data_IF_301452854102
#
_entry.id   IF_301452854102
#
_cell.length_a   1.000
_cell.length_b   1.000
_cell.length_c   1.000
_cell.angle_alpha   90.00
_cell.angle_beta   90.00
_cell.angle_gamma   90.00
#
_symmetry.space_group_name_H-M   'P 1'
#
loop_
_entity.id
_entity.type
_entity.pdbx_description
1 polymer ?
#
# COMPACT_ATOMS: atom_id res chain seq x y z
N UNK A 1 -19.75 -32.31 -68.68
CA UNK A 1 -21.01 -31.22 -67.32
C UNK A 1 -20.32 -30.39 -66.38
N UNK A 2 -20.52 -29.08 -66.70
CA UNK A 2 -19.32 -28.08 -66.27
C UNK A 2 -20.32 -26.82 -65.56
N UNK A 3 -20.07 -26.74 -64.82
CA UNK A 3 -20.27 -25.37 -63.96
C UNK A 3 -19.13 -24.81 -63.26
N UNK A 4 -18.87 -23.84 -62.69
CA UNK A 4 -18.00 -22.74 -62.71
C UNK A 4 -17.68 -22.28 -61.73
N UNK A 5 -16.51 -21.56 -61.68
CA UNK A 5 -15.64 -21.24 -60.47
C UNK A 5 -16.38 -20.17 -59.50
N UNK A 6 -16.04 -20.14 -58.48
CA UNK A 6 -15.92 -18.92 -57.22
C UNK A 6 -15.14 -18.03 -57.35
N UNK A 7 -15.00 -17.18 -57.86
CA UNK A 7 -13.55 -16.18 -57.55
C UNK A 7 -14.05 -15.86 -56.15
N UNK A 8 -12.84 -16.12 -55.34
CA UNK A 8 -12.42 -15.32 -54.05
C UNK A 8 -11.53 -13.60 -54.10
N UNK A 9 -12.49 -12.90 -54.62
CA UNK A 9 -12.32 -11.46 -54.34
C UNK A 9 -13.28 -10.63 -53.90
N UNK A 10 -12.55 -10.50 -52.66
CA UNK A 10 -13.30 -9.32 -51.28
C UNK A 10 -12.20 -8.72 -50.88
N UNK A 11 -11.15 -8.12 -51.08
CA UNK A 11 -10.51 -7.24 -50.68
C UNK A 11 -11.61 -6.09 -50.29
N UNK A 12 -11.34 -6.42 -48.77
CA UNK A 12 -12.37 -5.46 -47.95
C UNK A 12 -12.28 -3.89 -48.26
N UNK A 13 -12.95 -3.28 -48.41
CA UNK A 13 -12.61 -1.92 -48.76
C UNK A 13 -12.34 -1.04 -47.02
N UNK A 14 -11.44 -0.59 -47.01
CA UNK A 14 -10.89 0.71 -46.12
C UNK A 14 -12.13 1.13 -45.28
N UNK A 15 -12.34 0.69 -44.18
CA UNK A 15 -13.49 1.58 -43.37
C UNK A 15 -13.28 3.08 -43.23
N UNK A 16 -14.44 3.16 -43.33
CA UNK A 16 -14.28 4.85 -43.39
C UNK A 16 -14.02 5.54 -41.71
N UNK A 17 -13.65 6.76 -41.48
CA UNK A 17 -13.46 7.23 -40.49
C UNK A 17 -14.39 7.09 -39.32
N UNK A 18 -15.51 7.01 -40.03
CA UNK A 18 -16.48 7.41 -39.03
C UNK A 18 -17.05 5.38 -38.72
N UNK A 19 -17.24 4.31 -39.28
CA UNK A 19 -17.15 3.24 -39.51
C UNK A 19 -16.30 2.62 -38.12
N UNK A 20 -14.81 3.22 -38.40
CA UNK A 20 -14.06 3.03 -37.37
C UNK A 20 -14.15 3.65 -36.23
N UNK A 21 -15.17 4.89 -36.11
CA UNK A 21 -15.49 5.52 -34.52
C UNK A 21 -16.59 4.62 -34.02
N UNK A 22 -17.53 4.20 -34.83
CA UNK A 22 -18.74 3.45 -34.60
C UNK A 22 -18.51 2.45 -33.83
N UNK A 23 -17.56 1.88 -34.48
CA UNK A 23 -17.22 0.28 -33.95
C UNK A 23 -15.96 0.62 -32.38
N UNK A 24 -15.32 1.57 -32.40
CA UNK A 24 -14.73 2.05 -31.07
C UNK A 24 -16.27 2.00 -30.01
N UNK A 25 -17.03 3.20 -30.29
CA UNK A 25 -17.81 3.27 -29.73
C UNK A 25 -19.06 2.18 -29.41
N UNK A 26 -19.37 1.26 -30.21
CA UNK A 26 -19.82 -0.34 -29.75
C UNK A 26 -19.02 -0.92 -28.61
N UNK A 27 -17.52 -0.82 -28.76
CA UNK A 27 -16.59 -1.45 -28.11
C UNK A 27 -16.39 -1.05 -26.70
N UNK A 28 -16.88 0.43 -26.76
CA UNK A 28 -16.79 1.08 -25.31
C UNK A 28 -18.01 0.84 -24.82
N UNK A 29 -19.57 0.83 -25.38
CA UNK A 29 -21.03 0.31 -24.69
C UNK A 29 -20.60 -1.39 -24.39
N UNK A 30 -20.19 -2.27 -25.60
CA UNK A 30 -20.32 -3.61 -25.22
C UNK A 30 -19.65 -3.81 -23.77
N UNK A 31 -18.40 -2.93 -23.50
CA UNK A 31 -17.74 -3.21 -22.15
C UNK A 31 -17.73 -2.60 -21.05
N UNK A 32 -18.54 -1.17 -21.56
CA UNK A 32 -19.40 -0.76 -20.33
C UNK A 32 -20.99 -1.77 -19.59
N UNK A 33 -21.45 -2.70 -20.83
CA UNK A 33 -22.41 -3.48 -20.63
C UNK A 33 -21.82 -4.80 -19.94
N UNK A 34 -20.53 -5.02 -20.22
CA UNK A 34 -20.20 -6.24 -19.65
C UNK A 34 -19.76 -5.81 -18.32
N UNK A 35 -19.28 -4.91 -18.04
CA UNK A 35 -18.80 -4.22 -16.48
C UNK A 35 -20.19 -4.07 -16.07
N UNK A 36 -21.53 -3.36 -16.59
CA UNK A 36 -22.55 -3.50 -15.65
C UNK A 36 -24.00 -4.39 -15.41
N UNK A 37 -22.68 -6.13 -16.05
CA UNK A 37 -23.69 -7.01 -15.95
C UNK A 37 -22.92 -7.12 -14.49
N UNK A 38 -24.13 -7.03 -13.77
CA UNK A 38 -24.41 -7.40 -12.51
C UNK A 38 -23.76 -8.91 -12.55
N UNK A 39 -22.86 -8.94 -12.09
CA UNK A 39 -22.46 -10.72 -11.60
C UNK A 39 -24.22 -11.25 -11.48
N UNK A 40 -24.64 -12.12 -12.49
CA UNK A 40 -25.77 -13.25 -12.16
C UNK A 40 -26.16 -13.42 -11.03
N UNK A 41 -27.50 -12.60 -9.84
CA UNK A 41 -27.58 -13.27 -8.76
C UNK A 41 -26.95 -14.33 -8.28
N UNK A 42 -26.08 -14.43 -7.53
CA UNK A 42 -25.24 -15.49 -7.11
C UNK A 42 -26.28 -16.47 -6.91
N UNK A 43 -25.85 -17.66 -7.38
CA UNK A 43 -26.68 -18.83 -7.40
C UNK A 43 -26.55 -18.88 -5.69
N UNK A 44 -27.24 -18.53 -5.24
CA UNK A 44 -27.28 -18.64 -3.73
C UNK A 44 -27.33 -20.07 -2.97
N UNK A 45 -26.20 -20.82 -3.34
CA UNK A 45 -25.82 -21.81 -2.14
C UNK A 45 -27.03 -21.66 -1.26
N UNK A 46 -28.08 -21.90 -1.08
CA UNK A 46 -29.18 -21.97 -0.20
C UNK A 46 -29.10 -22.48 1.45
N UNK A 47 -27.77 -23.08 1.29
CA UNK A 47 -26.74 -23.46 2.60
C UNK A 47 -25.72 -22.70 2.83
N UNK A 48 -26.34 -21.97 3.91
CA UNK A 48 -24.84 -21.02 4.81
C UNK A 48 -24.53 -19.44 4.67
N UNK A 49 -25.60 -18.71 3.85
CA UNK A 49 -25.65 -17.91 4.05
C UNK A 49 -26.74 -17.30 5.31
N UNK A 50 -26.56 -17.80 6.29
CA UNK A 50 -26.84 -17.28 7.48
C UNK A 50 -26.14 -16.46 8.66
N UNK A 51 -25.94 -15.27 7.29
CA UNK A 51 -24.93 -14.03 7.98
C UNK A 51 -26.13 -12.86 7.83
N UNK A 52 -26.66 -12.78 9.15
CA UNK A 52 -27.41 -11.13 9.91
C UNK A 52 -28.02 -11.62 11.05
N UNK A 53 -27.44 -11.16 12.10
CA UNK A 53 -28.02 -11.60 13.34
C UNK A 53 -28.19 -13.14 14.26
N UNK A 54 -26.50 -13.63 14.24
CA UNK A 54 -26.50 -14.82 15.17
C UNK A 54 -26.62 -14.19 16.47
N UNK A 55 -27.29 -13.59 17.47
CA UNK A 55 -27.46 -13.06 18.68
C UNK A 55 -26.60 -13.22 19.69
N UNK A 56 -25.75 -12.31 19.33
CA UNK A 56 -24.45 -12.37 20.32
C UNK A 56 -23.01 -11.94 19.23
N UNK A 57 -22.71 -11.68 18.16
CA UNK A 57 -21.48 -11.69 17.25
C UNK A 57 -21.77 -9.84 17.47
N UNK A 58 -20.24 -9.98 18.77
CA UNK A 58 -19.83 -8.27 19.08
C UNK A 58 -19.09 -7.75 17.97
N UNK A 59 -18.33 -8.33 17.27
CA UNK A 59 -17.55 -7.70 16.29
C UNK A 59 -18.47 -6.70 14.93
N UNK A 60 -18.22 -5.72 15.01
CA UNK A 60 -19.15 -4.70 14.64
C UNK A 60 -18.45 -5.01 12.81
N UNK A 61 -19.28 -4.29 12.09
CA UNK A 61 -18.74 -4.62 10.63
C UNK A 61 -17.75 -3.53 10.63
N UNK A 62 -18.03 -2.61 10.69
CA UNK A 62 -16.91 -1.21 10.70
C UNK A 62 -15.64 -1.91 11.49
N UNK A 63 -15.91 -2.51 12.60
CA UNK A 63 -14.68 -2.72 13.35
C UNK A 63 -13.62 -4.50 12.27
N UNK A 64 -14.74 -4.96 11.82
CA UNK A 64 -14.18 -5.97 11.06
C UNK A 64 -13.48 -5.17 10.24
N UNK A 65 -14.13 -4.71 9.51
CA UNK A 65 -13.42 -3.59 8.46
C UNK A 65 -12.09 -3.13 8.38
N UNK A 66 -11.65 -2.22 9.39
CA UNK A 66 -10.60 -1.54 10.18
C UNK A 66 -9.50 -2.76 10.57
N UNK A 67 -10.06 -3.88 11.23
CA UNK A 67 -9.11 -4.95 11.36
C UNK A 67 -8.70 -5.59 10.05
N UNK A 68 -9.08 -6.03 9.22
CA UNK A 68 -9.11 -6.57 8.17
C UNK A 68 -8.44 -5.81 7.19
N UNK A 69 -8.56 -4.59 7.15
CA UNK A 69 -7.95 -3.47 6.33
C UNK A 69 -6.17 -3.74 7.25
N UNK A 70 -6.12 -3.46 8.52
CA UNK A 70 -4.60 -3.21 9.00
C UNK A 70 -4.47 -4.86 8.84
N UNK A 71 -5.17 -6.05 8.57
CA UNK A 71 -3.95 -7.11 8.62
C UNK A 71 -3.72 -7.12 7.29
N UNK A 72 -4.92 -7.05 6.25
CA UNK A 72 -4.33 -6.88 4.82
C UNK A 72 -2.53 -6.10 4.77
N UNK A 73 -3.02 -4.80 5.28
CA UNK A 73 -1.75 -4.35 4.95
C UNK A 73 -0.58 -4.57 5.51
N UNK A 74 -0.08 -5.40 6.79
CA UNK A 74 0.70 -5.60 7.40
C UNK A 74 1.05 -7.27 6.64
N UNK A 75 0.04 -7.96 6.21
CA UNK A 75 0.11 -9.21 5.35
C UNK A 75 0.96 -9.82 4.03
N UNK A 76 0.94 -8.06 3.30
CA UNK A 76 1.45 -7.55 2.27
C UNK A 76 3.07 -7.36 2.51
N UNK A 77 4.12 -8.12 3.17
CA UNK A 77 5.39 -8.15 3.59
C UNK A 77 6.31 -7.90 2.38
N UNK A 78 5.73 -7.89 1.41
CA UNK A 78 6.85 -7.80 -0.22
C UNK A 78 5.88 -7.29 -0.96
N UNK A 79 6.74 -6.63 -1.82
CA UNK A 79 6.13 -5.88 -3.12
C UNK A 79 6.25 -7.18 -4.20
N UNK A 80 5.42 -8.32 -4.28
CA UNK A 80 5.28 -9.11 -5.34
C UNK A 80 3.58 -9.11 -5.60
N UNK A 81 3.89 -8.87 -7.19
CA UNK A 81 2.85 -8.75 -7.95
C UNK A 81 1.90 -10.18 -8.54
N UNK A 82 2.99 -10.98 -7.45
CA UNK A 82 2.05 -12.70 -8.36
C UNK A 82 1.73 -13.28 -6.52
N UNK A 83 2.04 -12.82 -5.96
CA UNK A 83 1.54 -13.48 -4.47
C UNK A 83 0.56 -12.41 -3.50
N UNK A 84 0.06 -11.98 -3.67
CA UNK A 84 -0.90 -10.95 -2.99
C UNK A 84 -1.78 -11.84 -1.80
N UNK A 85 -1.68 -11.52 -0.81
CA UNK A 85 -2.73 -12.13 0.60
C UNK A 85 -4.05 -11.53 0.43
N UNK A 86 -5.02 -12.41 0.73
CA UNK A 86 -6.61 -12.08 0.98
C UNK A 86 -6.44 -12.09 2.27
N UNK A 87 -7.19 -11.52 3.00
CA UNK A 87 -7.72 -11.07 4.49
C UNK A 87 -9.13 -11.65 5.17
N UNK A 88 -9.60 -12.79 5.28
CA UNK A 88 -10.96 -12.16 6.24
C UNK A 88 -10.87 -12.55 7.67
N UNK A 89 -11.44 -11.72 8.58
CA UNK A 89 -11.76 -11.73 9.74
C UNK A 89 -12.90 -12.11 10.44
N UNK A 90 -13.17 -13.57 11.37
CA UNK A 90 -14.26 -14.21 11.77
C UNK A 90 -14.41 -13.91 13.36
N UNK A 91 -15.26 -13.57 13.94
CA UNK A 91 -15.50 -13.90 15.35
C UNK A 91 -16.09 -15.37 15.67
N UNK A 92 -15.47 -16.25 15.97
CA UNK A 92 -15.78 -17.59 16.89
C UNK A 92 -16.19 -17.22 18.51
N UNK A 93 -17.02 -17.77 19.10
CA UNK A 93 -18.07 -18.20 20.29
C UNK A 93 -17.52 -18.81 21.09
N UNK A 94 -16.81 -20.41 20.48
CA UNK A 94 -16.79 -21.39 20.94
C UNK A 94 -15.62 -22.02 20.69
N UNK A 95 -14.22 -21.97 20.89
CA UNK A 95 -14.01 -20.62 22.21
C UNK A 95 -14.31 -18.88 21.79
N UNK A 96 -14.17 -18.21 22.31
CA UNK A 96 -14.54 -16.90 22.53
C UNK A 96 -13.29 -16.40 21.51
N UNK A 97 -12.97 -16.37 19.96
CA UNK A 97 -11.65 -15.86 19.58
C UNK A 97 -11.99 -15.78 17.69
N UNK A 98 -11.24 -14.72 17.89
CA UNK A 98 -11.01 -13.95 16.58
C UNK A 98 -10.26 -14.86 15.60
N UNK A 99 -10.90 -15.56 14.42
CA UNK A 99 -10.33 -16.05 13.92
C UNK A 99 -10.11 -15.57 12.49
N UNK A 100 -8.80 -15.39 11.66
CA UNK A 100 -8.18 -14.89 10.96
C UNK A 100 -8.14 -15.75 9.63
N UNK A 101 -8.82 -15.62 8.84
CA UNK A 101 -8.62 -16.66 7.52
C UNK A 101 -7.45 -15.56 6.58
N UNK A 102 -6.52 -16.71 5.90
CA UNK A 102 -5.70 -15.95 4.76
C UNK A 102 -5.51 -17.08 3.24
N UNK A 103 -5.50 -16.35 2.29
CA UNK A 103 -5.15 -17.17 1.26
C UNK A 103 -4.28 -16.07 0.17
N UNK A 104 -3.19 -17.08 -0.32
CA UNK A 104 -2.69 -16.14 -1.43
C UNK A 104 -2.82 -16.62 -2.65
N UNK A 105 -2.77 -16.08 -3.94
CA UNK A 105 -2.51 -16.38 -5.15
C UNK A 105 -1.49 -17.13 -5.48
N UNK A 106 -1.30 -18.14 -5.73
CA UNK A 106 -0.01 -19.04 -5.62
C UNK A 106 -0.25 -19.46 -7.35
N UNK A 107 0.51 -19.09 -7.89
CA UNK A 107 1.02 -20.24 -9.46
C UNK A 107 1.24 -21.66 -9.69
N UNK A 108 1.73 -21.87 -8.44
CA UNK A 108 1.78 -23.44 -8.29
C UNK A 108 1.48 -24.36 -6.90
N UNK A 109 0.42 -25.51 -6.93
CA UNK A 109 0.40 -25.70 -5.47
C UNK A 109 1.83 -25.33 -4.30
N UNK A 110 1.65 -24.91 -3.07
CA UNK A 110 2.81 -25.09 -2.39
C UNK A 110 3.58 -24.06 -2.38
N UNK A 111 3.87 -23.23 -3.37
CA UNK A 111 4.45 -22.08 -3.50
C UNK A 111 4.45 -20.80 -2.70
N UNK A 112 3.07 -20.90 -2.25
CA UNK A 112 2.76 -19.90 -1.23
C UNK A 112 3.00 -20.14 0.42
N UNK A 113 3.06 -21.59 0.60
CA UNK A 113 3.11 -21.54 1.67
C UNK A 113 4.59 -21.30 2.25
N UNK A 114 5.14 -21.01 2.29
CA UNK A 114 6.68 -20.18 2.39
C UNK A 114 6.50 -18.66 2.69
N UNK A 115 5.19 -17.78 1.96
CA UNK A 115 5.19 -16.80 2.09
C UNK A 115 3.78 -16.62 3.12
N UNK A 116 2.83 -17.54 3.27
CA UNK A 116 1.61 -17.93 4.44
C UNK A 116 2.40 -17.78 5.78
N UNK A 117 3.48 -18.95 6.13
CA UNK A 117 4.47 -19.27 7.15
C UNK A 117 4.91 -17.98 7.72
N UNK A 118 5.39 -17.32 6.58
CA UNK A 118 6.00 -15.65 7.28
C UNK A 118 5.03 -15.21 7.53
N UNK A 119 4.10 -14.87 7.10
CA UNK A 119 2.50 -13.76 7.58
C UNK A 119 2.49 -14.15 9.04
N UNK A 120 1.84 -15.55 8.89
CA UNK A 120 1.68 -16.38 10.13
C UNK A 120 2.47 -16.15 11.25
N UNK A 121 3.77 -16.30 11.15
CA UNK A 121 4.78 -16.05 12.38
C UNK A 121 4.86 -14.25 12.42
N UNK A 122 4.61 -13.45 11.55
CA UNK A 122 4.63 -12.49 11.72
C UNK A 122 3.54 -11.72 12.66
N UNK A 123 2.47 -12.07 12.29
CA UNK A 123 1.04 -11.88 12.76
C UNK A 123 0.64 -12.57 14.45
N UNK A 124 1.80 -13.44 14.69
CA UNK A 124 2.13 -14.04 16.30
C UNK A 124 2.95 -13.40 16.99
N UNK A 125 3.54 -13.13 16.32
CA UNK A 125 4.72 -11.75 16.93
C UNK A 125 4.34 -10.43 17.54
N UNK A 126 3.01 -9.97 16.88
CA UNK A 126 1.65 -8.89 16.92
C UNK A 126 1.01 -9.34 17.92
N UNK A 127 0.84 -10.44 17.80
CA UNK A 127 -0.74 -10.47 19.07
C UNK A 127 0.23 -11.06 20.60
N UNK A 128 1.22 -11.90 20.82
CA UNK A 128 1.47 -12.13 21.59
C UNK A 128 1.94 -11.54 22.28
N UNK A 129 2.56 -9.83 22.66
CA UNK A 129 2.62 -8.90 23.36
C UNK A 129 1.19 -8.28 23.60
N UNK A 130 0.15 -8.50 22.99
CA UNK A 130 -1.38 -8.18 22.98
C UNK A 130 -2.25 -8.87 24.05
N UNK A 131 -1.92 -10.68 24.23
CA UNK A 131 -2.75 -11.76 24.71
C UNK A 131 -2.41 -11.45 26.60
N UNK A 132 -1.02 -10.49 26.55
CA UNK A 132 -0.85 -9.68 28.51
C UNK A 132 -1.48 -8.65 28.71
N UNK A 133 -2.47 -7.99 27.48
CA UNK A 133 -3.28 -7.04 28.18
C UNK A 133 -4.47 -7.68 29.15
N UNK A 134 -4.17 -6.97 30.51
CA UNK A 134 -5.82 -7.58 30.76
C UNK A 134 -6.39 -5.94 31.14
N UNK A 135 -7.52 -6.46 30.93
CA UNK A 135 -8.34 -5.73 31.05
C UNK A 135 -9.29 -4.96 32.50
N UNK A 136 -8.70 -4.53 33.57
CA UNK A 136 -8.80 -4.38 34.67
C UNK A 136 -8.54 -2.44 35.45
N UNK A 137 -9.15 -1.94 36.68
CA UNK A 137 -8.74 -0.73 37.08
C UNK A 137 -6.64 -1.09 37.78
N UNK A 138 -6.33 -1.97 37.22
CA UNK A 138 -4.77 -2.39 37.94
C UNK A 138 -3.80 -2.31 36.48
N UNK A 139 -4.18 -1.62 35.77
CA UNK A 139 -3.18 -1.49 34.46
C UNK A 139 -2.20 -0.51 35.07
N UNK A 140 -0.80 -1.67 34.88
CA UNK A 140 0.48 -1.00 34.91
C UNK A 140 0.42 -0.10 33.78
N UNK A 141 0.85 1.10 33.27
CA UNK A 141 1.38 1.79 32.48
C UNK A 141 2.29 1.47 31.86
N UNK A 142 3.32 1.31 32.69
CA UNK A 142 4.85 1.10 31.95
C UNK A 142 4.45 0.11 31.49
N UNK A 143 3.67 -1.23 31.57
CA UNK A 143 3.54 -2.46 30.98
C UNK A 143 3.15 -2.32 29.41
N UNK A 144 1.92 -1.45 29.56
CA UNK A 144 1.28 -0.95 28.08
C UNK A 144 2.24 -0.40 27.37
N UNK A 145 2.94 0.72 27.66
CA UNK A 145 3.94 1.32 26.97
C UNK A 145 5.25 0.19 26.16
N UNK A 146 5.37 -0.59 26.99
CA UNK A 146 6.24 -1.90 27.09
C UNK A 146 5.58 -2.79 25.77
N UNK A 147 4.61 -3.26 25.78
CA UNK A 147 3.82 -3.72 24.89
C UNK A 147 3.39 -2.87 23.69
N UNK A 148 3.28 -1.85 23.86
CA UNK A 148 2.99 -0.97 22.16
C UNK A 148 4.67 -0.96 21.83
N UNK A 149 5.74 -0.66 22.24
CA UNK A 149 6.89 -0.62 21.82
C UNK A 149 7.67 -2.28 21.37
N UNK A 150 6.98 -3.47 22.10
CA UNK A 150 7.40 -4.43 21.02
C UNK A 150 6.20 -4.87 19.82
N UNK A 151 4.97 -4.17 20.09
CA UNK A 151 4.09 -4.47 18.77
C UNK A 151 4.71 -3.64 17.97
N UNK A 152 5.37 -2.33 18.12
CA UNK A 152 5.83 -1.62 17.10
C UNK A 152 6.86 -2.14 16.35
N UNK A 153 7.90 -2.80 17.42
CA UNK A 153 8.74 -3.88 16.61
C UNK A 153 8.63 -4.88 15.70
N UNK A 154 7.80 -5.14 16.31
CA UNK A 154 7.22 -6.68 15.44
C UNK A 154 6.47 -6.29 14.00
N UNK A 155 5.88 -5.00 14.14
CA UNK A 155 4.93 -4.47 12.86
C UNK A 155 6.36 -3.98 11.79
N UNK A 156 7.31 -3.23 12.65
CA UNK A 156 8.46 -3.00 11.48
C UNK A 156 9.21 -4.18 11.17
N UNK A 157 9.45 -5.59 11.75
CA UNK A 157 9.89 -6.29 11.30
C UNK A 157 9.27 -7.18 10.40
N UNK A 158 8.27 -7.19 10.43
CA UNK A 158 6.84 -7.39 9.06
C UNK A 158 7.29 -7.02 8.25
N UNK A 159 6.92 -5.37 8.15
CA UNK A 159 7.53 -4.64 7.47
C UNK A 159 8.71 -4.21 6.75
N UNK A 160 9.96 -5.03 7.04
CA UNK A 160 11.03 -4.21 6.88
C UNK A 160 11.18 -4.73 5.46
N UNK A 161 11.04 -5.05 4.99
CA UNK A 161 11.21 -5.52 3.59
C UNK A 161 10.53 -4.81 2.84
N UNK A 162 9.20 -4.44 2.86
CA UNK A 162 8.69 -3.52 2.05
C UNK A 162 9.12 -1.81 1.92
N UNK A 163 9.77 -1.85 3.51
CA UNK A 163 10.30 -0.35 3.95
C UNK A 163 11.38 -0.11 3.01
N UNK A 164 12.04 -1.00 2.85
CA UNK A 164 13.79 -0.88 2.13
C UNK A 164 13.27 -0.73 0.77
N UNK A 165 12.19 -1.72 0.28
CA UNK A 165 11.75 -1.69 -1.24
C UNK A 165 11.65 -0.26 -2.00
N UNK A 166 10.68 0.46 -0.85
CA UNK A 166 10.24 2.06 -0.93
C UNK A 166 11.44 3.22 -0.87
N UNK A 167 12.13 2.97 -0.05
CA UNK A 167 13.67 3.60 0.62
C UNK A 167 14.64 3.58 -0.92
N UNK A 168 14.37 2.54 -1.09
CA UNK A 168 15.80 1.77 -2.57
C UNK A 168 14.99 1.02 -2.93
N UNK A 169 14.34 1.19 -4.21
CA UNK A 169 13.48 0.08 -5.42
C UNK A 169 14.21 -0.17 -6.08
N UNK A 170 15.86 0.46 -6.09
CA UNK A 170 16.86 -0.21 -7.30
C UNK A 170 17.66 -1.26 -6.30
N UNK A 171 18.02 -1.28 -4.96
CA UNK A 171 18.29 -2.36 -4.43
C UNK A 171 18.74 -3.62 -4.23
N UNK A 172 16.99 -4.26 -4.35
CA UNK A 172 16.32 -5.58 -4.51
C UNK A 172 16.35 -6.14 -5.95
N UNK A 173 15.85 -5.65 -7.03
CA UNK A 173 15.31 -6.01 -7.84
C UNK A 173 16.28 -5.72 -9.29
N UNK A 174 17.30 -6.27 -9.62
CA UNK A 174 18.63 -6.18 -10.48
C UNK A 174 17.94 -6.76 -11.85
N UNK A 175 16.50 -7.52 -12.13
CA UNK A 175 16.24 -8.47 -13.31
C UNK A 175 15.11 -7.74 -14.26
N UNK A 176 14.40 -7.12 -13.94
CA UNK A 176 13.74 -6.09 -14.63
C UNK A 176 14.15 -4.65 -15.30
N UNK A 177 13.76 -4.06 -16.39
CA UNK A 177 14.00 -3.55 -17.29
C UNK A 177 13.26 -2.04 -17.32
N UNK A 178 12.60 -2.03 -15.91
CA UNK A 178 11.56 -1.04 -15.52
C UNK A 178 12.82 0.30 -15.55
N UNK A 179 12.34 1.23 -15.88
CA UNK A 179 13.06 2.45 -15.27
C UNK A 179 13.51 2.60 -13.98
N UNK A 180 14.40 3.07 -13.87
CA UNK A 180 15.32 3.01 -12.78
C UNK A 180 14.82 4.37 -11.77
N UNK A 181 13.89 3.75 -10.83
CA UNK A 181 13.43 4.44 -9.73
C UNK A 181 14.59 5.13 -8.98
N UNK A 182 14.21 6.67 -8.68
CA UNK A 182 15.45 7.20 -7.94
C UNK A 182 15.04 6.85 -6.54
N UNK A 183 16.63 6.25 -5.64
CA UNK A 183 16.03 6.32 -4.15
C UNK A 183 15.15 7.31 -3.46
N UNK A 184 14.89 7.08 -2.66
CA UNK A 184 14.01 7.93 -1.70
C UNK A 184 15.05 9.27 -1.29
N UNK A 185 16.49 9.34 -0.99
CA UNK A 185 17.28 9.95 -0.56
C UNK A 185 17.55 11.06 -1.49
N UNK A 186 17.26 10.64 -2.81
CA UNK A 186 17.72 11.53 -3.88
C UNK A 186 16.69 12.56 -4.46
N UNK A 187 15.77 11.99 -4.16
CA UNK A 187 14.32 12.63 -4.51
C UNK A 187 14.27 13.74 -3.27
N UNK A 188 14.49 13.57 -2.38
CA UNK A 188 14.86 14.52 -0.75
C UNK A 188 15.43 15.37 -1.23
N UNK A 189 16.44 15.27 -1.34
CA UNK A 189 17.88 16.15 -1.79
C UNK A 189 17.56 17.20 -3.16
N UNK A 190 16.74 16.25 -4.20
CA UNK A 190 16.28 17.30 -5.28
C UNK A 190 15.29 18.18 -4.94
N UNK A 191 14.10 17.70 -3.76
CA UNK A 191 13.20 18.74 -3.50
C UNK A 191 13.73 19.81 -2.61
N UNK A 192 15.10 19.87 -1.96
CA UNK A 192 15.61 20.73 -0.91
C UNK A 192 16.05 21.52 -1.73
N UNK A 193 17.05 21.07 -2.48
CA UNK A 193 17.57 21.80 -3.82
C UNK A 193 16.58 22.78 -4.47
N UNK A 194 15.81 22.45 -5.11
CA UNK A 194 14.23 23.03 -5.75
C UNK A 194 14.19 24.17 -4.59
N UNK A 195 13.77 23.84 -3.31
CA UNK A 195 13.44 24.95 -2.34
C UNK A 195 14.18 26.09 -2.34
N UNK A 196 15.57 25.58 -2.57
CA UNK A 196 16.47 26.05 -1.92
C UNK A 196 16.55 27.48 -3.33
N UNK A 197 16.56 27.00 -4.44
CA UNK A 197 16.49 27.45 -5.91
C UNK A 197 15.57 28.75 -5.78
N UNK A 198 14.20 28.12 -5.78
CA UNK A 198 12.98 28.91 -5.69
C UNK A 198 12.08 28.82 -4.34
N UNK A 199 12.20 29.74 -3.63
CA UNK A 199 11.18 29.81 -2.30
C UNK A 199 10.08 30.27 -2.82
N UNK A 200 9.02 29.85 -1.56
CA UNK A 200 7.61 30.41 -1.63
C UNK A 200 7.52 31.49 -1.52
N UNK A 201 6.40 32.29 -2.13
CA UNK A 201 6.50 34.15 -1.93
C UNK A 201 5.73 34.03 -0.76
N UNK A 202 5.12 33.30 -0.69
CA UNK A 202 3.77 33.34 0.30
C UNK A 202 4.34 32.93 2.19
N UNK A 203 4.91 33.83 2.62
CA UNK A 203 5.60 33.72 3.89
C UNK A 203 4.99 32.76 4.96
N UNK A 204 3.98 32.27 5.09
CA UNK A 204 3.45 31.07 5.49
C UNK A 204 3.90 29.89 4.86
N UNK A 205 3.85 29.84 3.52
CA UNK A 205 4.54 28.60 2.65
C UNK A 205 6.19 28.25 2.75
N UNK A 206 6.99 29.94 3.10
CA UNK A 206 8.33 29.59 2.85
C UNK A 206 8.69 29.36 4.62
N UNK A 207 7.93 29.61 5.21
CA UNK A 207 8.19 29.03 6.99
C UNK A 207 7.93 27.09 7.07
N UNK A 208 6.92 26.89 6.22
CA UNK A 208 6.91 25.73 5.95
C UNK A 208 7.97 25.01 5.24
N UNK A 209 7.98 25.79 3.97
CA UNK A 209 9.40 25.02 3.34
C UNK A 209 10.69 24.73 4.21
N UNK A 210 10.97 25.79 4.78
CA UNK A 210 12.36 25.83 5.61
C UNK A 210 11.83 24.43 6.87
N UNK A 211 10.57 24.47 7.31
CA UNK A 211 10.81 23.60 8.21
C UNK A 211 11.01 21.79 7.60
N UNK A 212 10.23 22.04 6.22
CA UNK A 212 10.72 20.93 5.42
C UNK A 212 12.01 20.42 5.02
N UNK A 213 12.40 20.78 5.05
CA UNK A 213 13.56 21.44 4.48
C UNK A 213 14.76 20.82 5.54
N UNK A 214 14.21 21.04 6.64
CA UNK A 214 14.87 20.18 8.22
C UNK A 214 14.58 19.01 8.61
N UNK A 215 12.98 18.76 7.96
CA UNK A 215 12.92 17.33 8.58
C UNK A 215 13.32 16.58 7.54
N UNK A 216 13.28 16.80 5.87
CA UNK A 216 13.67 16.05 4.97
C UNK A 216 15.71 15.66 5.43
N UNK A 217 16.03 16.95 5.90
CA UNK A 217 17.85 16.72 6.09
C UNK A 217 17.41 15.10 7.42
N UNK A 218 16.65 15.68 8.26
CA UNK A 218 16.71 14.63 9.51
C UNK A 218 16.31 12.88 8.92
N UNK A 219 15.17 13.02 7.98
CA UNK A 219 14.83 11.73 7.00
C UNK A 219 16.58 11.14 6.39
N UNK A 220 16.73 12.02 5.81
CA UNK A 220 17.82 11.60 4.84
C UNK A 220 18.95 10.95 5.77
N UNK A 221 19.32 11.67 6.70
CA UNK A 221 20.20 11.45 7.87
C UNK A 221 19.76 9.70 8.75
N UNK A 222 18.61 9.71 8.61
CA UNK A 222 17.73 8.52 9.02
C UNK A 222 18.10 7.05 7.85
N UNK A 223 18.32 7.73 6.99
CA UNK A 223 18.16 6.38 5.58
C UNK A 223 19.65 6.16 5.75
N UNK A 224 20.73 7.07 5.58
CA UNK A 224 21.93 6.71 5.96
C UNK A 224 22.40 6.16 6.96
N UNK A 225 21.91 6.45 8.26
CA UNK A 225 22.04 5.53 9.51
C UNK A 225 21.98 4.05 9.55
N UNK A 226 20.42 3.89 8.82
CA UNK A 226 20.19 2.43 8.81
C UNK A 226 20.88 1.59 7.84
N UNK A 227 21.03 2.53 6.79
CA UNK A 227 21.89 1.47 5.69
C UNK A 227 23.08 0.88 6.16
N UNK A 228 23.83 2.38 7.46
CA UNK A 228 25.26 1.79 7.79
C UNK A 228 25.06 0.93 8.95
N UNK A 229 24.27 0.56 10.01
CA UNK A 229 24.23 -0.14 11.02
C UNK A 229 23.05 -1.22 10.73
N UNK A 230 21.72 -1.08 9.96
CA UNK A 230 20.76 -1.91 9.74
C UNK A 230 20.05 -2.45 11.13
N UNK A 231 20.39 -1.93 12.23
CA UNK A 231 19.67 -2.29 13.23
C UNK A 231 18.08 -2.10 13.58
N UNK A 232 17.00 -2.62 14.37
CA UNK A 232 15.93 -1.96 14.48
C UNK A 232 16.02 -0.72 15.01
N UNK A 233 16.44 -0.37 15.83
CA UNK A 233 16.78 1.18 16.38
C UNK A 233 16.77 2.27 15.64
N UNK A 234 17.49 2.11 14.64
CA UNK A 234 17.87 3.08 13.33
C UNK A 234 16.30 3.04 12.27
N UNK A 235 15.92 1.80 12.26
CA UNK A 235 14.67 1.45 10.98
C UNK A 235 13.45 2.36 12.11
N UNK A 236 13.20 2.12 13.29
CA UNK A 236 12.19 2.74 14.28
C UNK A 236 12.47 4.51 14.02
N UNK A 237 13.59 4.80 14.54
CA UNK A 237 14.01 6.29 14.02
C UNK A 237 14.09 6.81 12.29
N UNK A 238 14.18 5.95 11.66
CA UNK A 238 13.77 6.43 10.52
C UNK A 238 12.41 6.31 10.17
N UNK A 239 11.59 5.24 10.15
CA UNK A 239 10.37 5.19 9.81
C UNK A 239 9.61 6.81 11.13
N UNK A 240 9.80 6.92 11.97
CA UNK A 240 9.55 8.50 12.87
C UNK A 240 9.52 9.51 12.28
N UNK A 241 10.87 9.77 11.75
CA UNK A 241 11.38 10.93 10.67
C UNK A 241 10.37 11.25 9.26
N UNK A 242 10.37 9.83 8.87
CA UNK A 242 9.25 9.91 7.85
C UNK A 242 7.47 10.15 7.85
N UNK A 243 7.39 9.76 9.30
CA UNK A 243 5.91 10.54 9.88
C UNK A 243 5.81 11.54 9.92
N UNK A 244 6.84 12.45 10.77
CA UNK A 244 7.11 13.49 11.12
C UNK A 244 6.78 14.19 9.85
N UNK A 245 7.77 14.12 9.09
CA UNK A 245 7.68 14.73 7.65
C UNK A 245 6.49 14.66 7.12
N UNK A 246 5.87 14.11 7.21
CA UNK A 246 4.62 13.63 6.38
C UNK A 246 3.22 14.23 7.18
N UNK A 247 3.33 14.49 8.47
CA UNK A 247 2.27 15.14 9.08
C UNK A 247 2.64 16.07 9.42
N UNK A 248 3.89 16.69 8.65
CA UNK A 248 3.77 18.85 8.61
C UNK A 248 3.04 19.63 8.17
N UNK A 249 2.33 20.50 9.01
CA UNK A 249 1.17 21.50 8.49
C UNK A 249 1.54 21.80 6.69
N UNK A 250 0.82 22.00 6.14
CA UNK A 250 1.24 22.38 5.08
C UNK A 250 1.86 21.26 3.51
N UNK A 251 2.15 20.15 3.96
CA UNK A 251 3.05 19.36 3.24
C UNK A 251 2.45 18.66 2.12
N UNK A 252 1.21 19.04 2.06
CA UNK A 252 0.35 18.94 0.60
C UNK A 252 1.21 20.38 0.04
N UNK A 253 0.65 21.38 0.02
CA UNK A 253 1.31 22.58 -0.40
C UNK A 253 2.48 22.39 -1.17
N UNK A 254 3.41 21.98 -0.07
CA UNK A 254 4.47 22.26 -0.44
C UNK A 254 4.81 20.73 -1.30
N UNK A 255 4.66 19.85 -1.31
CA UNK A 255 4.82 19.08 -2.25
C UNK A 255 4.26 19.46 -3.65
N UNK A 256 2.92 20.20 -3.73
CA UNK A 256 2.98 20.73 -5.02
C UNK A 256 3.22 21.80 -5.40
N UNK A 257 3.92 22.71 -4.59
CA UNK A 257 5.09 23.54 -5.19
C UNK A 257 6.25 22.81 -5.78
N UNK A 258 6.89 22.08 -5.08
CA UNK A 258 7.76 21.35 -5.34
C UNK A 258 7.81 20.61 -7.20
N UNK A 259 6.78 19.89 -6.96
CA UNK A 259 5.82 19.40 -8.37
C UNK A 259 6.34 20.15 -9.58
N UNK A 260 5.61 21.16 -9.61
CA UNK A 260 5.58 22.30 -10.69
C UNK A 260 6.15 22.97 -10.71
N UNK A 261 7.58 22.95 -9.72
CA UNK A 261 8.87 23.55 -10.11
C UNK A 261 9.73 22.24 -10.75
N UNK A 262 9.81 21.37 -10.75
CA UNK A 262 10.37 19.95 -10.65
C UNK A 262 10.13 19.88 -12.64
N UNK A 263 8.67 20.16 -13.03
CA UNK A 263 8.07 20.35 -14.16
C UNK A 263 8.64 21.25 -14.82
N UNK A 264 8.69 22.54 -14.05
CA UNK A 264 8.89 23.95 -14.99
C UNK A 264 11.23 23.64 -15.11
N UNK A 265 11.24 23.09 -14.14
CA UNK A 265 12.98 23.03 -14.57
C UNK A 265 13.12 21.74 -15.59
N UNK A 266 12.43 20.93 -15.88
CA UNK A 266 11.81 20.04 -17.12
C UNK A 266 13.46 18.96 -16.15
N UNK A 267 13.14 18.75 -15.30
CA UNK A 267 13.92 18.11 -14.25
C UNK A 267 12.49 16.56 -14.26
N UNK A 268 12.61 15.31 -14.29
CA UNK A 268 11.83 14.10 -15.01
C UNK A 268 11.45 14.25 -13.35
N UNK A 269 10.35 14.49 -13.07
CA UNK A 269 9.53 14.63 -11.24
C UNK A 269 9.23 13.38 -11.16
N UNK A 270 10.10 12.38 -10.32
CA UNK A 270 10.06 11.40 -9.72
C UNK A 270 9.02 11.87 -8.32
N UNK A 271 8.15 11.68 -8.94
CA UNK A 271 6.67 12.74 -7.90
C UNK A 271 6.90 12.35 -6.68
N UNK A 272 7.48 13.38 -5.74
CA UNK A 272 7.16 13.07 -4.32
C UNK A 272 5.55 12.76 -3.83
N UNK A 273 4.63 12.79 -4.45
CA UNK A 273 3.34 12.89 -3.66
C UNK A 273 3.23 11.51 -4.38
N UNK A 274 3.49 10.77 -5.27
CA UNK A 274 3.73 9.24 -5.54
C UNK A 274 4.48 8.31 -4.49
N UNK A 275 5.59 9.09 -4.10
CA UNK A 275 6.53 8.26 -2.81
C UNK A 275 5.84 8.22 -1.36
N UNK A 276 5.73 9.64 -0.96
CA UNK A 276 5.63 9.71 -0.09
C UNK A 276 4.27 9.48 0.88
N UNK A 277 3.39 9.51 0.13
CA UNK A 277 2.04 8.79 0.46
C UNK A 277 1.79 7.14 1.07
N UNK A 278 2.65 6.69 0.11
CA UNK A 278 3.19 4.91 -0.14
C UNK A 278 4.09 4.82 1.43
N UNK A 279 4.64 5.70 1.98
CA UNK A 279 4.83 5.68 3.37
C UNK A 279 4.18 6.05 4.35
N UNK A 280 3.09 6.58 3.94
CA UNK A 280 1.83 6.66 4.89
C UNK A 280 1.00 5.40 5.13
N UNK A 281 1.01 4.33 4.41
CA UNK A 281 0.14 3.06 4.96
C UNK A 281 0.72 2.60 6.05
N UNK A 282 1.60 2.55 6.44
CA UNK A 282 2.68 2.03 7.96
C UNK A 282 2.13 2.30 8.85
N UNK A 283 0.34 3.22 9.53
CA UNK A 283 -0.04 4.00 10.50
C UNK A 283 -0.68 2.80 10.92
N UNK A 284 -0.30 2.55 12.14
CA UNK A 284 -1.44 2.02 13.49
C UNK A 284 -2.08 3.84 13.64
N UNK A 285 -2.63 3.71 13.62
CA UNK A 285 -3.96 5.38 14.15
C UNK A 285 -3.35 5.28 15.82
N UNK A 286 -2.80 6.47 16.20
CA UNK A 286 -2.50 6.09 17.97
C UNK A 286 -4.36 6.42 18.55
N UNK A 287 -4.76 5.80 17.85
CA UNK A 287 -6.51 6.20 19.10
C UNK A 287 -7.04 5.09 18.65
N UNK A 288 -6.28 4.15 20.37
CA UNK A 288 -7.04 2.92 21.20
C UNK A 288 -7.29 3.63 22.30
#
# INVERSE_FOLDING_TARGET
MALPGIASSSAAAPLTRDEERAIALIQIVALLKVLHQQPLDSTRHEDDLEIVNKEGYELTFQREQELTGLLAFLSNTKYDNQRIPAIAVQESRAPYELQILMAVNGGKPGDDNGTIQKVLDGFERVFQPLSGIRDGPERDIENEDKIRSNVYDAILNMCNTRIIERLDPGKMNQKTTVEKKEPMKERLEAAIDLLKEDNPRDENLRDAAEDFKARARLAIRGIAAWEKHQVMADMRALVDRFYELNEMPKFVDIVSHIEKRSKQAGRGAASLSRALPKLRGIRMQPNF
#
